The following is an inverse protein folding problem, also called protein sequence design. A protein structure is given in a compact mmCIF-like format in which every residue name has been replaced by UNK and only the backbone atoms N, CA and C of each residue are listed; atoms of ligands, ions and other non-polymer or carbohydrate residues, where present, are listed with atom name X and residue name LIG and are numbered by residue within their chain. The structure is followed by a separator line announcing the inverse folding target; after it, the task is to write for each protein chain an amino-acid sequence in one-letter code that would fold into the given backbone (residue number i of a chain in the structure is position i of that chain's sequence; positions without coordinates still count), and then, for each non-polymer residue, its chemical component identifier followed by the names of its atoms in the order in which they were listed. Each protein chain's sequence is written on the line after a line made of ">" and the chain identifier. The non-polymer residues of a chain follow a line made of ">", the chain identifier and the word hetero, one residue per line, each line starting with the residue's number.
data_IF_898237667044
#
_entry.id   IF_898237667044
#
_cell.length_a   1.000
_cell.length_b   1.000
_cell.length_c   1.000
_cell.angle_alpha   90.00
_cell.angle_beta   90.00
_cell.angle_gamma   90.00
#
_symmetry.space_group_name_H-M   'P 1'
#
loop_
_entity.id
_entity.type
_entity.pdbx_description
1 polymer ?
#
# COMPACT_ATOMS: atom_id res chain seq x y z
N UNK A 1 2.58 24.63 4.78
CA UNK A 1 2.47 24.53 3.12
C UNK A 1 1.39 23.63 3.29
N UNK A 2 0.07 24.01 2.13
CA UNK A 2 -0.61 23.59 1.90
C UNK A 2 -0.70 22.40 0.74
N UNK A 3 0.48 22.53 -0.55
CA UNK A 3 0.95 21.67 -1.65
C UNK A 3 1.86 20.64 -1.01
N UNK A 4 2.62 20.03 -0.12
CA UNK A 4 3.12 19.27 0.29
C UNK A 4 2.20 18.44 1.10
N UNK A 5 0.98 18.85 1.40
CA UNK A 5 -0.25 17.93 1.91
C UNK A 5 -0.94 17.41 0.80
N UNK A 6 -1.15 17.93 0.10
CA UNK A 6 -1.96 17.48 -1.26
C UNK A 6 -0.85 16.34 -2.36
N UNK A 7 0.39 16.83 -2.32
CA UNK A 7 1.45 15.64 -3.04
C UNK A 7 1.84 14.72 -2.03
N UNK A 8 1.52 14.57 -0.53
CA UNK A 8 1.30 13.45 0.09
C UNK A 8 -0.07 12.64 -0.25
N UNK A 9 -1.28 13.33 -0.30
CA UNK A 9 -2.15 12.47 -0.32
C UNK A 9 -2.32 11.71 -1.76
N UNK A 10 -1.54 12.29 -2.85
CA UNK A 10 -1.43 11.72 -4.04
C UNK A 10 -0.49 11.04 -4.07
N UNK A 11 0.25 10.48 -3.54
CA UNK A 11 1.07 9.37 -2.70
C UNK A 11 0.53 8.53 -2.46
N UNK A 12 -0.46 8.90 -1.83
CA UNK A 12 -0.79 7.73 -0.70
C UNK A 12 -2.00 6.77 -1.53
N UNK A 13 -2.64 7.55 -2.54
CA UNK A 13 -3.47 7.22 -3.28
C UNK A 13 -2.79 6.12 -4.02
N UNK A 14 -1.64 6.50 -4.95
CA UNK A 14 -1.10 5.69 -5.71
C UNK A 14 -0.54 4.52 -5.20
N UNK A 15 0.01 4.77 -4.00
CA UNK A 15 0.76 3.85 -3.43
C UNK A 15 -0.44 2.78 -3.00
N UNK A 16 -1.51 3.16 -2.08
CA UNK A 16 -2.27 2.44 -1.80
C UNK A 16 -3.19 1.61 -2.85
N UNK A 17 -3.80 2.22 -3.78
CA UNK A 17 -4.83 1.81 -5.09
C UNK A 17 -3.38 1.52 -5.79
N UNK A 18 -2.67 1.42 -6.07
CA UNK A 18 -1.35 0.50 -6.53
C UNK A 18 -1.41 -0.86 -6.17
N UNK A 19 -1.28 -0.60 -4.89
CA UNK A 19 -1.46 -2.02 -4.01
C UNK A 19 -2.55 -2.87 -3.93
N UNK A 20 -3.44 -2.26 -3.73
CA UNK A 20 -5.09 -3.45 -4.10
C UNK A 20 -5.04 -3.68 -5.53
N UNK A 21 -4.87 -2.75 -6.31
CA UNK A 21 -5.00 -3.52 -8.06
C UNK A 21 -3.88 -4.79 -8.17
N UNK A 22 -2.51 -4.25 -7.42
CA UNK A 22 -1.60 -6.08 -7.63
C UNK A 22 -1.91 -6.65 -7.13
N UNK A 23 -2.50 -6.90 -5.91
CA UNK A 23 -3.17 -7.79 -5.10
C UNK A 23 -3.85 -8.56 -5.39
N UNK A 24 -5.13 -7.93 -6.38
CA UNK A 24 -5.99 -8.60 -6.87
C UNK A 24 -5.23 -8.94 -8.33
N UNK A 25 -4.76 -8.27 -9.01
CA UNK A 25 -4.29 -9.40 -10.07
C UNK A 25 -3.44 -10.18 -9.83
N UNK A 26 -2.70 -10.70 -8.70
CA UNK A 26 -1.79 -11.32 -8.41
C UNK A 26 -2.61 -12.77 -7.77
N UNK A 27 -3.91 -12.82 -7.53
CA UNK A 27 -4.91 -13.45 -7.19
C UNK A 27 -5.36 -14.21 -8.06
N UNK A 28 -5.68 -13.56 -9.34
CA UNK A 28 -6.00 -13.84 -10.48
C UNK A 28 -4.67 -14.88 -11.20
N UNK A 29 -3.49 -13.87 -11.50
CA UNK A 29 -2.17 -15.05 -11.86
C UNK A 29 -2.14 -16.67 -11.78
N UNK A 30 -2.16 -16.33 -10.10
CA UNK A 30 -1.62 -17.74 -9.68
C UNK A 30 -2.72 -19.11 -10.58
N UNK A 31 -3.96 -18.56 -10.80
CA UNK A 31 -4.90 -19.35 -11.75
C UNK A 31 -5.30 -19.47 -13.08
N UNK A 32 -4.11 -18.68 -13.51
CA UNK A 32 -3.65 -18.63 -15.09
C UNK A 32 -2.34 -19.82 -15.13
N UNK A 33 -2.96 -20.46 -16.62
CA UNK A 33 -1.65 -20.41 -17.07
C UNK A 33 -0.98 -20.02 -18.36
N UNK A 34 0.09 -20.26 -18.99
CA UNK A 34 0.80 -20.08 -19.95
C UNK A 34 -0.28 -19.65 -21.28
N UNK A 35 -0.32 -18.68 -22.60
CA UNK A 35 1.00 -17.71 -21.55
C UNK A 35 0.22 -16.55 -20.97
N UNK A 36 -1.21 -16.62 -20.67
CA UNK A 36 -1.67 -15.46 -19.89
C UNK A 36 -0.58 -15.18 -18.79
N UNK A 37 -0.12 -16.35 -17.82
CA UNK A 37 0.37 -15.54 -16.62
C UNK A 37 1.55 -14.97 -16.63
N UNK A 38 2.37 -15.11 -18.08
CA UNK A 38 3.16 -14.47 -18.83
C UNK A 38 2.63 -12.53 -19.18
N UNK A 39 2.11 -12.72 -19.47
CA UNK A 39 1.09 -10.89 -19.78
C UNK A 39 1.16 -10.71 -18.50
N UNK A 40 0.30 -11.52 -17.32
CA UNK A 40 0.17 -10.75 -16.09
C UNK A 40 1.49 -10.79 -15.55
N UNK A 41 2.02 -11.46 -15.69
CA UNK A 41 3.87 -11.23 -14.62
C UNK A 41 4.38 -9.71 -14.95
N UNK A 42 4.03 -9.04 -16.63
CA UNK A 42 4.50 -8.15 -17.09
C UNK A 42 4.04 -6.88 -16.42
N UNK A 43 2.25 -7.09 -16.25
CA UNK A 43 1.75 -6.22 -16.16
C UNK A 43 2.02 -5.71 -14.63
N UNK A 44 1.73 -6.94 -13.78
CA UNK A 44 2.33 -6.17 -12.62
C UNK A 44 3.30 -5.94 -11.90
N UNK A 45 4.58 -6.32 -12.78
CA UNK A 45 5.74 -5.79 -12.61
C UNK A 45 5.92 -4.04 -13.00
N UNK A 46 5.03 -3.65 -13.84
CA UNK A 46 4.82 -2.20 -14.59
C UNK A 46 3.60 -1.37 -13.72
N UNK A 47 2.78 -2.09 -12.84
CA UNK A 47 2.15 -1.51 -11.96
C UNK A 47 3.11 -1.43 -10.53
N UNK A 48 3.74 -2.19 -10.00
CA UNK A 48 4.06 -2.05 -8.95
C UNK A 48 5.71 -1.06 -9.14
N UNK A 49 6.46 -0.91 -10.03
CA UNK A 49 7.34 -0.26 -10.63
C UNK A 49 7.00 1.20 -10.88
N UNK A 50 5.84 1.20 -11.73
CA UNK A 50 5.00 2.68 -12.39
C UNK A 50 4.37 3.43 -11.50
N UNK A 51 3.54 2.74 -10.32
CA UNK A 51 2.38 2.86 -9.44
C UNK A 51 2.88 3.11 -8.16
N UNK A 52 2.83 1.74 -7.58
CA UNK A 52 2.84 1.25 -6.08
C UNK A 52 4.44 2.20 -5.60
N UNK A 53 5.48 1.92 -6.28
CA UNK A 53 6.84 2.48 -5.74
C UNK A 53 6.76 3.87 -5.80
N UNK A 54 6.33 5.05 -6.78
CA UNK A 54 6.64 6.07 -6.98
C UNK A 54 5.56 7.39 -5.84
N UNK A 55 4.21 5.85 -5.56
CA UNK A 55 3.21 6.35 -4.50
C UNK A 55 3.85 6.70 -3.22
N UNK A 56 4.37 5.16 -2.86
CA UNK A 56 5.27 4.92 -1.81
C UNK A 56 6.31 6.43 -1.72
N UNK A 57 7.42 6.43 -2.30
CA UNK A 57 7.98 7.56 -1.85
C UNK A 57 7.56 8.87 -1.82
N UNK A 58 6.47 8.83 -2.81
CA UNK A 58 5.96 10.56 -2.55
C UNK A 58 5.51 11.05 -1.09
N UNK A 59 4.71 9.52 -0.97
CA UNK A 59 3.66 9.68 0.42
C UNK A 59 4.98 9.49 1.73
N UNK A 60 5.89 9.03 1.81
CA UNK A 60 7.00 8.96 2.54
C UNK A 60 7.63 10.18 2.16
N UNK A 61 8.37 10.63 1.66
CA UNK A 61 9.33 11.58 1.48
C UNK A 61 8.55 13.03 1.88
N UNK A 62 7.13 13.00 1.54
CA UNK A 62 6.56 14.65 1.94
C UNK A 62 5.43 13.85 3.33
N UNK A 63 5.46 12.74 3.41
CA UNK A 63 5.17 12.78 5.31
C UNK A 63 6.50 13.06 6.44
N UNK A 64 7.32 12.67 5.85
CA UNK A 64 8.84 12.59 6.58
C UNK A 64 9.17 14.40 6.59
N UNK A 65 8.96 15.19 5.66
CA UNK A 65 9.16 16.42 5.61
C UNK A 65 8.07 17.28 6.37
N UNK A 66 6.57 16.62 6.45
CA UNK A 66 6.00 17.38 7.46
C UNK A 66 6.04 17.26 8.73
N UNK A 67 6.65 16.04 9.21
CA UNK A 67 7.32 15.90 10.90
C UNK A 67 8.15 16.73 10.87
N UNK A 68 9.34 16.85 10.06
CA UNK A 68 10.56 18.04 10.44
C UNK A 68 10.03 19.25 10.91
N UNK A 69 8.86 19.40 9.90
CA UNK A 69 8.87 20.89 9.65
C UNK A 69 7.43 21.33 11.00
N UNK A 70 7.01 20.14 11.68
CA UNK A 70 6.08 20.07 12.77
C UNK A 70 6.78 20.33 14.05
N UNK A 71 8.60 20.65 14.29
CA UNK A 71 9.05 20.38 15.75
C UNK A 71 8.81 19.30 16.45
N UNK A 72 8.33 17.99 16.19
CA UNK A 72 8.31 17.02 17.60
C UNK A 72 7.07 17.49 18.22
N UNK A 73 6.17 18.58 18.09
CA UNK A 73 4.89 19.19 18.77
C UNK A 73 3.59 17.56 18.58
N UNK A 74 3.85 16.87 17.72
CA UNK A 74 2.67 16.13 17.53
C UNK A 74 2.78 14.53 18.51
N UNK A 75 3.67 14.25 19.27
CA UNK A 75 4.10 13.01 20.02
C UNK A 75 3.16 12.74 21.14
N UNK A 76 2.67 13.93 20.90
CA UNK A 76 1.34 13.90 22.26
C UNK A 76 -0.03 13.55 21.89
N UNK A 77 -0.33 13.70 20.63
CA UNK A 77 -1.42 13.63 20.15
C UNK A 77 -1.66 11.73 19.88
N UNK A 78 -2.72 11.36 20.21
CA UNK A 78 -3.00 9.95 20.21
C UNK A 78 -3.50 9.56 18.80
N UNK A 79 -3.54 10.68 17.66
CA UNK A 79 -3.93 10.47 16.48
C UNK A 79 -2.84 10.34 15.47
N UNK A 80 -1.68 10.73 15.98
CA UNK A 80 -0.53 10.91 15.29
C UNK A 80 0.26 9.06 15.25
N UNK A 81 -0.34 8.67 16.64
CA UNK A 81 0.59 7.51 16.86
C UNK A 81 -0.61 6.49 16.08
N UNK A 82 -1.78 6.32 15.85
CA UNK A 82 -2.62 5.96 14.96
C UNK A 82 -2.27 5.52 13.57
N UNK A 83 -2.09 6.91 13.17
CA UNK A 83 -1.51 7.47 11.47
C UNK A 83 -0.14 6.60 11.33
N UNK A 84 0.75 6.38 12.48
CA UNK A 84 2.18 5.98 12.37
C UNK A 84 1.98 4.77 11.88
N UNK A 85 1.46 3.90 13.24
CA UNK A 85 1.00 2.52 13.37
C UNK A 85 0.32 2.19 11.84
N UNK A 86 -0.39 2.91 11.29
CA UNK A 86 -1.38 2.57 9.76
C UNK A 86 -0.01 2.49 8.83
N UNK A 87 1.01 3.87 8.88
CA UNK A 87 2.29 3.71 7.71
C UNK A 87 2.82 2.63 7.76
N UNK A 88 2.84 2.39 9.59
CA UNK A 88 4.09 1.05 9.11
C UNK A 88 3.60 -0.17 8.57
N UNK A 89 1.98 -0.58 8.86
CA UNK A 89 1.31 -1.50 8.95
C UNK A 89 1.24 -1.74 7.59
N UNK A 90 1.06 -0.74 6.32
CA UNK A 90 1.11 -0.57 4.92
C UNK A 90 2.89 -1.13 4.26
N UNK A 91 3.69 -0.22 4.89
CA UNK A 91 4.81 -0.77 4.46
C UNK A 91 5.06 -2.33 4.50
N UNK A 92 4.62 -2.62 5.49
CA UNK A 92 4.95 -4.31 5.71
C UNK A 92 3.95 -5.04 4.63
N UNK A 93 2.52 -4.85 4.67
CA UNK A 93 2.24 -5.11 3.50
C UNK A 93 3.10 -4.64 2.10
N UNK A 94 3.09 -3.64 2.04
CA UNK A 94 4.21 -3.58 0.42
C UNK A 94 5.13 -4.63 0.40
N UNK A 95 5.52 -4.61 1.48
CA UNK A 95 6.73 -6.04 1.03
C UNK A 95 6.36 -6.87 0.85
N UNK A 96 4.84 -7.58 1.69
CA UNK A 96 4.89 -8.93 1.61
C UNK A 96 4.13 -9.17 -0.01
N UNK A 97 3.43 -8.08 -0.79
CA UNK A 97 3.11 -7.82 -2.34
C UNK A 97 4.38 -7.93 -3.08
N UNK A 98 5.41 -7.34 -2.78
CA UNK A 98 6.18 -7.62 -3.24
C UNK A 98 6.95 -8.96 -3.59
N UNK A 99 7.21 -9.07 -2.08
CA UNK A 99 7.62 -10.51 -2.28
C UNK A 99 6.79 -11.86 -2.93
N UNK A 100 5.34 -11.86 -2.85
CA UNK A 100 4.37 -12.46 -3.72
C UNK A 100 4.82 -12.16 -5.62
N UNK A 101 4.90 -10.84 -5.69
CA UNK A 101 5.07 -10.70 -6.78
C UNK A 101 6.21 -11.81 -7.53
N UNK A 102 7.06 -11.61 -6.93
CA UNK A 102 8.66 -12.04 -7.26
C UNK A 102 8.72 -13.25 -7.59
N UNK A 103 7.81 -13.69 -6.45
CA UNK A 103 7.68 -15.56 -5.76
C UNK A 103 7.06 -15.93 -7.69
N UNK A 104 5.81 -15.26 -8.13
CA UNK A 104 4.90 -15.62 -9.08
C UNK A 104 5.68 -15.77 -10.35
N UNK A 105 6.60 -14.69 -10.43
CA UNK A 105 7.24 -14.08 -11.82
C UNK A 105 8.59 -15.08 -11.87
N UNK A 106 9.28 -15.62 -11.03
CA UNK A 106 10.34 -16.79 -10.68
C UNK A 106 10.15 -18.04 -10.49
N UNK A 107 8.93 -18.35 -9.97
CA UNK A 107 8.80 -19.71 -9.18
C UNK A 107 7.19 -19.76 -9.25
N UNK A 108 6.66 -19.78 -10.81
CA UNK A 108 4.93 -19.73 -10.44
C UNK A 108 4.79 -21.52 -10.68
N UNK A 109 5.32 -22.08 -9.65
CA UNK A 109 4.90 -23.11 -9.08
C UNK A 109 3.24 -23.37 -8.59
N UNK A 110 2.21 -23.81 -8.67
CA UNK A 110 1.12 -23.99 -8.51
C UNK A 110 0.81 -23.69 -6.43
N UNK A 111 0.82 -21.99 -6.61
CA UNK A 111 0.97 -21.24 -5.31
C UNK A 111 -0.32 -21.50 -4.76
N UNK A 112 -0.59 -21.52 -3.21
CA UNK A 112 -2.44 -21.74 -2.99
C UNK A 112 -2.45 -20.46 -3.02
N UNK A 113 -3.85 -19.98 -3.10
CA UNK A 113 -4.55 -19.42 -4.36
C UNK A 113 -5.31 -18.59 -2.72
N UNK A 114 -5.74 -18.96 -1.63
CA UNK A 114 -5.67 -18.54 -0.79
C UNK A 114 -4.70 -17.26 -0.21
N UNK A 115 -3.74 -17.53 0.07
CA UNK A 115 -2.89 -16.43 0.43
C UNK A 115 -3.04 -15.00 -0.20
N UNK A 116 -3.16 -15.19 -1.20
CA UNK A 116 -3.12 -13.76 -2.07
C UNK A 116 -4.44 -13.27 -1.57
N UNK A 117 -5.33 -13.80 -1.86
CA UNK A 117 -6.69 -13.37 -1.56
C UNK A 117 -6.57 -12.73 -0.11
N UNK A 118 -6.08 -13.10 1.14
CA UNK A 118 -5.86 -12.67 2.35
C UNK A 118 -5.48 -11.32 2.23
N UNK A 119 -4.19 -11.20 1.46
CA UNK A 119 -3.17 -10.28 1.68
C UNK A 119 -4.09 -8.99 0.66
N UNK A 120 -4.60 -9.11 -0.43
CA UNK A 120 -6.02 -8.33 -0.48
C UNK A 120 -7.26 -7.75 0.04
N UNK A 121 -7.09 -8.63 0.41
CA UNK A 121 -8.71 -8.87 2.34
C UNK A 121 -7.90 -7.64 3.48
N UNK A 122 -6.52 -8.15 3.45
CA UNK A 122 -5.89 -7.20 4.53
C UNK A 122 -5.55 -5.94 4.27
N UNK A 123 -5.24 -5.92 2.66
CA UNK A 123 -4.79 -4.26 2.38
C UNK A 123 -6.06 -3.20 2.90
N UNK A 124 -7.63 -4.06 2.01
CA UNK A 124 -8.56 -3.36 2.13
C UNK A 124 -9.27 -3.06 3.35
N UNK A 125 -9.27 -3.90 4.24
CA UNK A 125 -9.22 -4.05 5.71
C UNK A 125 -8.43 -3.38 6.42
N UNK A 126 -6.97 -3.01 6.25
CA UNK A 126 -6.37 -1.90 6.49
C UNK A 126 -7.30 -0.36 5.88
N UNK A 127 -7.23 -0.24 4.75
CA UNK A 127 -7.55 0.91 4.41
C UNK A 127 -9.00 1.33 5.29
N UNK A 128 -9.78 0.67 5.41
CA UNK A 128 -11.34 1.24 6.25
C UNK A 128 -10.72 1.27 7.31
N UNK A 129 -10.03 0.79 7.87
CA UNK A 129 -9.56 1.26 9.70
C UNK A 129 -8.91 2.38 9.51
N UNK A 130 -8.49 2.40 8.94
CA UNK A 130 -7.40 3.73 8.57
C UNK A 130 -8.93 4.95 8.45
N UNK A 131 -9.02 4.76 7.59
CA UNK A 131 -10.21 6.22 7.19
C UNK A 131 -11.51 6.08 8.87
N UNK A 132 -12.01 5.22 9.09
CA UNK A 132 -12.59 5.00 10.77
C UNK A 132 -11.68 5.79 11.12
N UNK A 133 -10.64 5.30 11.50
CA UNK A 133 -9.59 6.01 12.81
C UNK A 133 -9.75 7.59 12.23
N UNK A 134 -9.36 8.18 11.32
CA UNK A 134 -9.71 9.29 10.53
C UNK A 134 -11.09 10.07 11.11
N UNK A 135 -11.72 9.55 10.91
CA UNK A 135 -13.31 10.00 11.11
C UNK A 135 -13.60 10.08 12.02
N UNK A 136 -13.48 8.98 13.29
CA UNK A 136 -13.52 9.04 14.73
C UNK A 136 -12.35 9.93 15.51
N UNK A 137 -11.58 10.63 15.21
CA UNK A 137 -10.15 11.62 15.47
C UNK A 137 -11.16 12.86 15.24
N UNK A 138 -11.60 13.16 14.00
CA UNK A 138 -12.19 14.52 13.22
C UNK A 138 -13.67 14.73 14.24
N UNK A 139 -14.54 13.80 14.59
CA UNK A 139 -15.63 13.69 15.37
C UNK A 139 -15.53 13.77 16.80
N UNK A 140 -14.57 13.75 17.18
CA UNK A 140 -14.08 13.85 19.00
C UNK A 140 -13.31 15.04 19.31
N UNK A 141 -12.81 15.61 18.04
CA UNK A 141 -12.06 17.18 18.93
C UNK A 141 -12.83 18.61 18.18
#
# INVERSE_FOLDING_TARGET
>A
MVWIRIVHVLGIIFWMGGLLILSRMLAYHVKEELPIQDRLGRIEKRLYWGVAIPGLLLALITGIWMLIDLQMVPLKNPAFHIKLTAVTGLIVLHFIVQKMLYALIHKPEKQPAGKYKLVHTALGALLVTVLISIYLVYRGG
#
